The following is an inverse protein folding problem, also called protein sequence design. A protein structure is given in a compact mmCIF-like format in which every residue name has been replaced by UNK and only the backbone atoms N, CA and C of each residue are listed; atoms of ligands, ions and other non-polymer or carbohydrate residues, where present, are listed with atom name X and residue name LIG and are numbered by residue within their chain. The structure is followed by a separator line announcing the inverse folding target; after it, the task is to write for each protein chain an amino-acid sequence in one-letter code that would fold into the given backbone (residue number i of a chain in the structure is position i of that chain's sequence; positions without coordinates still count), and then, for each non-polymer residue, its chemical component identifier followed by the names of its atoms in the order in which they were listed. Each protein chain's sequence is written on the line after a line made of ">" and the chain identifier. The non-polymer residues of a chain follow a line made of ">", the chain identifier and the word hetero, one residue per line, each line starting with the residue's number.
data_IF_339530974849
#
_entry.id   IF_339530974849
#
_cell.length_a   1.000
_cell.length_b   1.000
_cell.length_c   1.000
_cell.angle_alpha   90.00
_cell.angle_beta   90.00
_cell.angle_gamma   90.00
#
_symmetry.space_group_name_H-M   'P 1'
#
loop_
_entity.id
_entity.type
_entity.pdbx_description
1 polymer ?
#
# COMPACT_ATOMS: atom_id res chain seq x y z
N UNK A 1 -3.80 9.51 -19.97
CA UNK A 1 -3.96 9.07 -19.45
C UNK A 1 -5.54 8.81 -19.59
N UNK A 2 -6.42 7.98 -19.78
CA UNK A 2 -7.61 7.96 -19.30
C UNK A 2 -7.97 8.28 -17.86
N UNK A 3 -8.86 9.36 -17.75
CA UNK A 3 -9.21 9.75 -16.26
C UNK A 3 -10.40 9.14 -16.15
N UNK A 4 -10.06 8.02 -15.06
CA UNK A 4 -11.38 7.42 -14.26
C UNK A 4 -11.93 8.17 -13.17
N UNK A 5 -13.42 8.00 -13.00
CA UNK A 5 -13.62 8.76 -11.41
C UNK A 5 -13.05 7.61 -10.65
N UNK A 6 -13.05 8.42 -8.97
CA UNK A 6 -12.63 7.85 -7.68
C UNK A 6 -14.28 7.68 -7.34
N UNK A 7 -13.86 6.60 -6.58
CA UNK A 7 -15.01 6.60 -5.70
C UNK A 7 -15.50 7.67 -4.74
N UNK A 8 -14.91 8.47 -4.44
CA UNK A 8 -15.21 9.70 -3.24
C UNK A 8 -15.72 10.60 -3.95
N UNK A 9 -15.21 10.77 -5.83
CA UNK A 9 -16.13 11.50 -6.95
C UNK A 9 -17.42 11.17 -7.49
N UNK A 10 -17.66 9.62 -7.28
CA UNK A 10 -18.66 9.32 -7.54
C UNK A 10 -19.81 9.54 -6.70
N UNK A 11 -19.38 9.33 -5.11
CA UNK A 11 -20.17 10.03 -4.30
C UNK A 11 -20.78 10.81 -4.36
N UNK A 12 -19.48 11.85 -4.20
CA UNK A 12 -20.53 13.22 -4.52
C UNK A 12 -20.92 14.08 -5.81
N UNK A 13 -20.92 12.73 -6.93
CA UNK A 13 -22.03 13.20 -7.83
C UNK A 13 -23.17 12.39 -7.29
N UNK A 14 -23.04 11.53 -6.74
CA UNK A 14 -24.28 11.07 -6.70
C UNK A 14 -25.36 11.77 -5.53
N UNK A 15 -24.87 11.97 -4.26
CA UNK A 15 -25.09 13.09 -3.64
C UNK A 15 -25.65 14.24 -3.74
N UNK A 16 -25.13 14.88 -4.83
CA UNK A 16 -25.69 15.82 -5.68
C UNK A 16 -26.49 15.70 -6.50
N UNK A 17 -27.17 14.72 -7.31
CA UNK A 17 -28.20 14.20 -7.85
C UNK A 17 -29.35 14.21 -6.62
N UNK A 18 -29.13 13.11 -5.69
CA UNK A 18 -30.01 13.12 -4.28
C UNK A 18 -30.51 14.65 -4.46
N UNK A 19 -29.67 15.86 -3.85
CA UNK A 19 -30.11 17.06 -3.99
C UNK A 19 -30.78 17.54 -4.82
N UNK A 20 -30.22 17.76 -6.26
CA UNK A 20 -31.35 17.61 -7.16
C UNK A 20 -32.61 17.20 -7.52
N UNK A 21 -32.65 16.01 -7.41
CA UNK A 21 -34.09 15.58 -6.66
C UNK A 21 -34.74 16.16 -5.92
N UNK A 22 -34.48 16.67 -4.99
CA UNK A 22 -35.37 17.53 -3.45
C UNK A 22 -35.83 18.76 -4.06
N UNK A 23 -35.19 19.57 -5.02
CA UNK A 23 -35.06 20.79 -5.64
C UNK A 23 -35.96 20.72 -6.23
N UNK A 24 -36.46 19.30 -6.88
CA UNK A 24 -37.52 19.18 -7.73
C UNK A 24 -38.67 19.08 -7.19
N UNK A 25 -39.28 18.31 -5.75
CA UNK A 25 -40.24 18.80 -5.15
C UNK A 25 -40.50 19.82 -4.69
N UNK A 26 -39.35 20.88 -4.66
CA UNK A 26 -39.58 21.86 -3.87
C UNK A 26 -40.22 23.12 -5.06
N UNK A 27 -39.75 22.85 -6.14
CA UNK A 27 -40.52 23.08 -7.56
C UNK A 27 -41.54 23.44 -8.11
N UNK A 28 -41.69 21.80 -7.73
CA UNK A 28 -43.41 21.64 -7.45
C UNK A 28 -45.04 22.20 -6.95
N UNK A 29 -43.84 22.06 -6.05
CA UNK A 29 -44.64 23.36 -4.67
C UNK A 29 -44.85 24.96 -4.67
N UNK A 30 -43.58 25.49 -5.04
CA UNK A 30 -43.36 26.85 -5.54
C UNK A 30 -44.61 27.04 -6.99
N UNK A 31 -44.99 26.26 -7.88
CA UNK A 31 -45.51 26.50 -8.78
C UNK A 31 -46.59 26.14 -8.54
N UNK A 32 -47.34 25.06 -7.30
CA UNK A 32 -48.66 24.67 -6.96
C UNK A 32 -49.25 26.16 -6.38
N UNK A 33 -48.53 26.77 -5.90
CA UNK A 33 -48.34 27.63 -4.85
C UNK A 33 -48.51 28.86 -5.58
N UNK A 34 -48.49 29.15 -7.00
CA UNK A 34 -48.05 30.58 -7.56
C UNK A 34 -47.60 31.16 -7.21
N UNK A 35 -46.26 30.71 -6.68
CA UNK A 35 -44.69 31.31 -6.27
C UNK A 35 -43.61 31.33 -7.45
N UNK A 36 -44.05 31.91 -9.17
CA UNK A 36 -43.32 31.72 -9.65
C UNK A 36 -41.47 32.14 -9.88
N UNK A 37 -41.45 33.24 -8.92
CA UNK A 37 -40.53 33.83 -8.57
C UNK A 37 -39.78 32.85 -7.98
N UNK A 38 -40.08 32.29 -6.68
CA UNK A 38 -38.99 31.06 -5.89
C UNK A 38 -38.81 29.91 -6.95
N UNK A 39 -39.89 29.31 -7.92
CA UNK A 39 -39.72 28.36 -8.85
C UNK A 39 -38.77 28.51 -9.80
N UNK A 40 -38.53 29.97 -10.10
CA UNK A 40 -37.30 30.68 -11.64
C UNK A 40 -35.92 30.19 -10.87
N UNK A 41 -36.18 30.76 -9.25
CA UNK A 41 -34.61 30.72 -8.40
C UNK A 41 -34.37 29.58 -8.68
N UNK A 42 -35.12 28.62 -8.11
CA UNK A 42 -34.90 27.43 -7.59
C UNK A 42 -34.53 26.66 -9.02
N UNK A 43 -34.95 27.00 -10.52
CA UNK A 43 -34.35 26.00 -11.34
C UNK A 43 -33.16 26.52 -12.23
N UNK A 44 -33.12 28.03 -11.94
CA UNK A 44 -31.61 28.45 -11.88
C UNK A 44 -30.62 27.82 -11.08
N UNK A 45 -30.60 27.56 -9.95
CA UNK A 45 -29.79 26.83 -8.76
C UNK A 45 -29.83 25.41 -9.34
N UNK A 46 -30.75 24.88 -10.30
CA UNK A 46 -30.63 23.24 -10.75
C UNK A 46 -30.10 23.61 -11.90
N UNK A 47 -29.85 24.66 -12.69
CA UNK A 47 -29.11 24.53 -14.01
C UNK A 47 -27.73 24.95 -13.38
N UNK A 48 -27.71 25.80 -12.54
CA UNK A 48 -26.14 25.75 -11.84
C UNK A 48 -25.34 25.03 -11.07
N UNK A 49 -26.61 23.73 -10.66
CA UNK A 49 -25.66 22.70 -9.97
C UNK A 49 -25.30 21.59 -11.17
N UNK A 50 -26.41 21.84 -12.51
CA UNK A 50 -26.24 20.56 -13.48
C UNK A 50 -24.60 20.97 -14.24
N UNK A 51 -24.46 22.16 -14.10
CA UNK A 51 -23.25 22.44 -14.95
C UNK A 51 -22.13 21.97 -13.87
N UNK A 52 -22.03 22.43 -12.47
CA UNK A 52 -20.92 22.00 -11.52
C UNK A 52 -20.89 20.62 -11.35
N UNK A 53 -21.98 19.64 -11.79
CA UNK A 53 -21.78 18.26 -11.74
C UNK A 53 -21.31 17.91 -13.24
N UNK A 54 -21.55 18.63 -14.33
CA UNK A 54 -20.65 18.47 -15.84
C UNK A 54 -19.25 18.64 -15.30
N UNK A 55 -19.12 19.73 -14.94
CA UNK A 55 -17.64 19.85 -14.71
C UNK A 55 -16.93 19.03 -13.84
N UNK A 56 -17.27 18.28 -12.82
CA UNK A 56 -16.83 17.01 -12.28
C UNK A 56 -16.55 15.93 -12.53
N UNK A 57 -17.76 15.55 -13.86
CA UNK A 57 -17.76 14.44 -14.45
C UNK A 57 -16.64 14.45 -15.73
N UNK A 58 -16.57 15.62 -16.03
CA UNK A 58 -15.60 15.91 -16.94
C UNK A 58 -14.13 15.90 -16.77
N UNK A 59 -13.79 16.82 -15.57
CA UNK A 59 -12.49 16.51 -14.92
C UNK A 59 -12.16 15.35 -14.64
N UNK A 60 -13.15 14.07 -14.17
CA UNK A 60 -12.69 12.89 -14.10
C UNK A 60 -12.38 12.16 -14.98
N UNK A 61 -13.82 11.94 -15.84
CA UNK A 61 -13.25 11.10 -17.20
C UNK A 61 -13.63 11.70 -18.60
N UNK A 62 -13.52 12.98 -18.67
CA UNK A 62 -13.08 13.45 -20.11
C UNK A 62 -14.25 14.01 -20.61
N UNK A 63 -14.30 15.40 -21.55
CA UNK A 63 -15.51 15.44 -22.11
C UNK A 63 -16.47 14.82 -23.04
N UNK A 64 -16.07 13.54 -23.02
CA UNK A 64 -16.84 12.57 -24.37
C UNK A 64 -17.06 11.35 -22.83
N UNK A 65 -17.13 11.40 -21.90
CA UNK A 65 -18.17 11.20 -20.44
C UNK A 65 -19.43 10.74 -20.87
N UNK A 66 -19.98 9.55 -20.44
CA UNK A 66 -21.02 9.11 -20.90
C UNK A 66 -22.32 10.32 -20.36
N UNK A 67 -22.30 10.57 -19.41
CA UNK A 67 -23.32 11.35 -18.73
C UNK A 67 -23.29 12.61 -18.92
N UNK A 68 -22.50 13.57 -19.48
CA UNK A 68 -22.72 14.77 -19.98
C UNK A 68 -23.50 15.39 -21.31
N UNK A 69 -24.15 14.18 -22.17
CA UNK A 69 -25.16 14.63 -22.91
C UNK A 69 -26.56 14.52 -22.20
N UNK A 70 -26.70 13.93 -20.93
CA UNK A 70 -27.84 13.64 -20.39
C UNK A 70 -27.74 14.92 -19.52
N UNK A 71 -26.60 15.47 -18.69
CA UNK A 71 -26.60 16.66 -17.76
C UNK A 71 -27.00 18.03 -19.00
N UNK A 72 -26.31 18.35 -20.03
CA UNK A 72 -26.77 19.05 -21.44
C UNK A 72 -28.74 19.18 -21.64
N UNK A 73 -29.27 17.57 -21.86
CA UNK A 73 -30.82 17.56 -21.98
C UNK A 73 -31.24 18.11 -20.71
N UNK A 74 -30.82 17.87 -20.11
CA UNK A 74 -31.32 18.03 -18.69
C UNK A 74 -31.09 19.85 -18.08
N UNK A 75 -30.36 20.37 -18.53
CA UNK A 75 -30.46 21.81 -19.02
C UNK A 75 -31.03 22.80 -19.60
N UNK A 76 -31.19 21.69 -21.15
CA UNK A 76 -32.21 22.45 -22.14
C UNK A 76 -33.67 22.28 -21.22
N UNK A 77 -34.32 21.01 -20.65
CA UNK A 77 -35.45 20.86 -19.92
C UNK A 77 -35.63 22.34 -19.22
N UNK A 78 -34.92 22.30 -18.53
CA UNK A 78 -34.69 23.29 -16.96
C UNK A 78 -34.63 24.30 -17.66
N UNK A 79 -34.31 24.91 -18.64
CA UNK A 79 -34.42 26.25 -19.13
C UNK A 79 -35.59 26.24 -20.24
N UNK A 80 -36.41 25.54 -20.80
CA UNK A 80 -37.78 25.37 -21.32
C UNK A 80 -38.49 25.95 -20.32
N UNK A 81 -38.58 25.04 -18.84
CA UNK A 81 -39.63 25.24 -18.00
C UNK A 81 -39.75 26.45 -17.72
N UNK A 82 -38.16 26.91 -17.51
CA UNK A 82 -38.09 28.42 -17.13
C UNK A 82 -38.28 29.40 -18.17
N UNK A 83 -37.93 29.43 -18.96
CA UNK A 83 -38.75 30.26 -20.10
C UNK A 83 -40.50 29.83 -19.82
N UNK A 84 -40.85 28.97 -19.99
CA UNK A 84 -42.49 29.12 -19.76
C UNK A 84 -42.65 29.68 -18.80
N UNK A 85 -42.44 29.51 -17.42
CA UNK A 85 -42.65 30.09 -15.74
C UNK A 85 -42.51 31.89 -16.40
N UNK A 86 -41.10 32.19 -16.60
CA UNK A 86 -41.27 32.96 -17.10
C UNK A 86 -42.70 34.27 -17.94
N UNK A 87 -42.90 33.56 -19.20
CA UNK A 87 -43.75 33.77 -19.67
C UNK A 87 -45.19 33.82 -18.89
N UNK A 88 -45.34 33.12 -18.32
CA UNK A 88 -46.77 33.32 -17.46
C UNK A 88 -46.90 34.06 -16.12
N UNK A 89 -45.64 34.76 -15.97
CA UNK A 89 -45.71 36.09 -15.37
C UNK A 89 -45.56 37.29 -16.28
N UNK A 90 -45.71 37.32 -17.08
CA UNK A 90 -45.92 38.25 -18.58
C UNK A 90 -47.19 38.22 -18.95
N UNK A 91 -48.22 37.51 -18.54
CA UNK A 91 -49.48 36.93 -18.74
C UNK A 91 -49.88 35.48 -19.80
N UNK A 92 -48.76 35.01 -20.14
CA UNK A 92 -48.88 33.88 -20.81
C UNK A 92 -49.55 32.24 -20.39
N UNK A 93 -49.91 31.49 -20.77
CA UNK A 93 -50.19 30.47 -20.20
C UNK A 93 -49.30 29.64 -19.02
N UNK A 94 -50.44 29.50 -17.87
CA UNK A 94 -50.44 28.87 -16.71
C UNK A 94 -49.45 27.45 -16.99
N UNK A 95 -48.49 27.31 -16.31
CA UNK A 95 -47.48 26.05 -16.11
C UNK A 95 -48.07 24.87 -15.32
N UNK A 96 -48.57 23.79 -16.14
CA UNK A 96 -48.95 22.83 -14.70
C UNK A 96 -47.64 22.53 -14.48
N UNK A 97 -48.15 22.39 -12.47
CA UNK A 97 -47.16 21.61 -11.66
C UNK A 97 -46.23 20.11 -12.11
N UNK A 98 -47.58 19.26 -12.00
CA UNK A 98 -47.16 17.86 -12.46
C UNK A 98 -46.79 17.43 -13.83
N UNK A 99 -46.83 18.16 -14.91
CA UNK A 99 -46.28 18.25 -16.29
C UNK A 99 -45.00 18.79 -16.05
N UNK A 100 -44.30 19.78 -15.08
CA UNK A 100 -43.04 20.09 -15.23
C UNK A 100 -42.16 19.15 -14.51
N UNK A 101 -42.50 18.79 -12.64
CA UNK A 101 -42.17 17.89 -11.93
C UNK A 101 -41.91 16.99 -13.19
N UNK A 102 -42.47 16.11 -13.64
CA UNK A 102 -42.42 14.94 -14.51
C UNK A 102 -41.33 15.17 -15.49
N UNK A 103 -41.57 16.17 -16.16
CA UNK A 103 -40.35 16.80 -17.29
C UNK A 103 -38.92 16.79 -16.28
N UNK A 104 -38.81 17.44 -15.17
CA UNK A 104 -37.56 17.13 -14.81
C UNK A 104 -36.95 15.97 -13.86
N UNK A 105 -37.77 15.23 -13.30
CA UNK A 105 -38.11 14.02 -13.00
C UNK A 105 -37.38 12.59 -13.88
N UNK A 106 -38.12 12.76 -15.20
CA UNK A 106 -37.40 12.25 -16.53
C UNK A 106 -36.17 12.23 -16.95
N UNK A 107 -35.22 13.67 -17.03
CA UNK A 107 -33.81 14.36 -16.81
C UNK A 107 -33.34 13.82 -15.69
N UNK A 108 -33.54 13.97 -14.51
CA UNK A 108 -33.13 13.37 -13.18
C UNK A 108 -32.64 11.97 -13.21
N UNK A 109 -33.78 10.99 -13.64
CA UNK A 109 -33.60 9.72 -13.37
C UNK A 109 -32.85 9.37 -14.37
N UNK A 110 -32.44 10.06 -15.96
CA UNK A 110 -31.75 9.67 -16.73
C UNK A 110 -29.74 9.84 -16.14
N UNK A 111 -30.00 11.10 -15.88
CA UNK A 111 -28.42 10.85 -15.14
C UNK A 111 -27.94 10.52 -13.95
N UNK A 112 -28.92 10.20 -12.73
CA UNK A 112 -28.61 9.43 -12.27
C UNK A 112 -28.00 7.51 -12.71
N UNK A 113 -28.96 7.20 -13.57
CA UNK A 113 -29.07 6.08 -14.03
C UNK A 113 -27.69 5.95 -14.69
N UNK A 114 -26.85 6.95 -15.35
CA UNK A 114 -25.93 7.04 -15.87
C UNK A 114 -24.39 7.19 -15.34
N UNK A 115 -25.00 7.94 -14.26
CA UNK A 115 -24.05 7.81 -12.72
C UNK A 115 -24.10 6.87 -12.19
N UNK A 116 -24.82 6.04 -11.66
CA UNK A 116 -24.75 4.41 -11.47
C UNK A 116 -24.41 3.58 -12.25
N UNK A 117 -24.48 3.14 -13.58
CA UNK A 117 -23.91 2.36 -14.22
C UNK A 117 -23.03 2.50 -15.64
N UNK A 118 -22.68 3.86 -15.77
CA UNK A 118 -22.02 4.08 -17.20
C UNK A 118 -20.67 5.05 -16.44
N UNK A 119 -20.90 5.30 -15.05
CA UNK A 119 -19.21 5.81 -14.79
C UNK A 119 -18.62 4.88 -13.67
N UNK A 120 -17.29 3.87 -14.78
CA UNK A 120 -16.52 3.49 -13.84
C UNK A 120 -15.99 4.36 -12.86
N UNK A 121 -15.50 3.18 -11.48
CA UNK A 121 -14.54 3.51 -10.39
C UNK A 121 -13.19 3.04 -10.56
N UNK A 122 -12.63 3.36 -10.58
CA UNK A 122 -10.92 3.06 -10.36
C UNK A 122 -10.30 3.63 -8.53
N UNK A 123 -10.05 2.40 -7.94
CA UNK A 123 -9.62 2.68 -6.58
C UNK A 123 -8.20 2.88 -7.00
N UNK A 124 -7.58 4.39 -5.78
CA UNK A 124 -6.32 4.42 -5.66
C UNK A 124 -5.67 3.45 -4.37
N UNK A 125 -4.71 2.71 -4.94
CA UNK A 125 -4.32 2.04 -4.11
C UNK A 125 -2.82 2.26 -3.70
N UNK A 126 -1.93 2.55 -2.74
CA UNK A 126 -0.83 3.62 -2.13
C UNK A 126 -0.03 2.11 -1.37
N UNK A 127 0.97 2.06 -1.55
CA UNK A 127 2.12 1.22 -0.66
C UNK A 127 3.18 2.28 -0.44
N UNK A 128 3.73 2.19 0.70
CA UNK A 128 4.30 3.35 1.82
C UNK A 128 5.70 2.34 2.40
N UNK A 129 6.57 1.27 1.36
CA UNK A 129 7.37 1.00 1.90
C UNK A 129 8.64 2.00 2.64
N UNK A 130 9.82 2.04 3.40
CA UNK A 130 10.67 2.68 3.85
C UNK A 130 11.72 1.80 3.75
N UNK A 131 12.42 0.71 3.42
CA UNK A 131 13.41 0.19 2.71
C UNK A 131 13.52 -0.89 2.21
N UNK A 132 14.29 -0.59 0.41
CA UNK A 132 14.01 -1.68 -0.51
C UNK A 132 14.48 -2.86 -0.09
N UNK A 133 14.81 -3.39 1.02
CA UNK A 133 15.56 -4.15 1.15
C UNK A 133 14.05 -5.25 1.80
N UNK A 134 13.31 -4.72 1.64
CA UNK A 134 11.95 -5.19 2.49
C UNK A 134 10.94 -4.87 1.67
N UNK A 135 11.02 -4.74 0.46
CA UNK A 135 9.93 -4.52 -1.02
C UNK A 135 9.39 -5.69 -1.62
N UNK A 136 10.48 -6.67 -0.76
CA UNK A 136 9.91 -8.27 -1.18
C UNK A 136 8.20 -8.68 -0.31
N UNK A 137 7.83 -8.03 1.00
CA UNK A 137 6.89 -7.85 1.97
C UNK A 137 5.93 -7.60 0.89
N UNK A 138 5.88 -6.30 0.18
CA UNK A 138 4.62 -5.47 -0.81
C UNK A 138 4.87 -5.75 -2.03
N UNK A 139 5.47 -6.42 -2.84
CA UNK A 139 6.04 -6.35 -4.38
C UNK A 139 4.95 -7.23 -5.28
N UNK A 140 4.19 -8.30 -4.42
CA UNK A 140 3.16 -9.39 -5.03
C UNK A 140 1.96 -8.25 -5.08
N UNK A 141 1.83 -8.07 -3.93
CA UNK A 141 0.50 -7.02 -3.86
C UNK A 141 0.43 -6.18 -4.76
N UNK A 142 1.29 -5.34 -4.49
CA UNK A 142 1.50 -3.98 -5.98
C UNK A 142 0.97 -5.02 -6.91
N UNK A 143 2.25 -5.65 -7.77
CA UNK A 143 2.19 -6.44 -8.91
C UNK A 143 0.52 -6.84 -9.26
N UNK A 144 -0.47 -7.18 -8.28
CA UNK A 144 -2.06 -7.31 -8.59
C UNK A 144 -2.80 -6.26 -8.76
N UNK A 145 -2.28 -5.10 -7.41
CA UNK A 145 -2.51 -4.24 -7.95
C UNK A 145 -2.25 -2.88 -8.88
N UNK A 146 -1.32 -3.09 -9.45
CA UNK A 146 -0.92 -2.01 -11.04
C UNK A 146 -1.49 -2.84 -12.12
N UNK A 147 -1.67 -4.41 -12.22
CA UNK A 147 -2.31 -5.15 -13.11
C UNK A 147 -3.64 -5.20 -13.20
N UNK A 148 -4.75 -4.61 -12.22
CA UNK A 148 -5.99 -4.76 -12.40
C UNK A 148 -6.33 -3.73 -12.47
N UNK A 149 -7.27 -3.43 -13.53
CA UNK A 149 -7.83 -2.16 -14.37
C UNK A 149 -8.70 -1.54 -13.13
N UNK A 150 -8.82 -2.07 -12.31
CA UNK A 150 -10.02 -1.20 -11.50
C UNK A 150 -9.15 -0.66 -10.21
N UNK A 151 -7.60 -0.90 -10.48
CA UNK A 151 -7.29 0.10 -9.49
C UNK A 151 -5.63 1.00 -10.37
N UNK A 152 -5.48 2.15 -9.74
CA UNK A 152 -4.33 2.93 -9.58
C UNK A 152 -3.37 2.68 -8.63
N UNK A 153 -2.09 1.90 -8.84
CA UNK A 153 -1.40 1.66 -7.77
C UNK A 153 -0.17 2.45 -7.87
N UNK A 154 0.15 3.25 -6.60
CA UNK A 154 1.43 4.25 -6.56
C UNK A 154 2.02 3.49 -5.52
N UNK A 155 3.62 3.64 -5.85
CA UNK A 155 4.48 2.88 -4.55
C UNK A 155 5.31 4.65 -3.89
N UNK A 156 4.81 4.66 -2.98
CA UNK A 156 5.88 5.90 -3.02
C UNK A 156 6.57 5.50 -1.23
N UNK A 157 7.68 5.28 -1.70
CA UNK A 157 9.21 5.14 -0.45
C UNK A 157 8.96 6.10 0.13
N UNK A 158 8.99 6.34 1.93
CA UNK A 158 8.80 6.94 2.57
C UNK A 158 10.42 7.57 3.51
N UNK A 159 10.51 8.43 3.79
CA UNK A 159 11.87 8.83 4.71
C UNK A 159 11.71 8.33 5.94
N UNK A 160 12.92 7.80 6.83
CA UNK A 160 13.27 7.21 8.34
C UNK A 160 14.22 8.09 8.50
N UNK A 161 14.23 8.37 10.02
CA UNK A 161 15.54 8.71 10.66
C UNK A 161 16.33 7.79 11.42
N UNK A 162 17.15 7.81 11.56
CA UNK A 162 18.03 6.99 12.80
C UNK A 162 17.86 7.44 13.91
N UNK A 163 17.68 6.69 15.04
CA UNK A 163 17.84 7.19 16.77
C UNK A 163 18.79 7.31 17.20
N UNK A 164 18.85 8.36 18.06
CA UNK A 164 20.23 8.22 18.94
C UNK A 164 19.84 7.45 20.31
N UNK A 165 20.58 7.07 21.04
CA UNK A 165 19.89 6.19 22.43
C UNK A 165 18.95 6.92 23.19
N UNK A 166 19.19 8.47 22.86
CA UNK A 166 17.43 8.82 24.10
C UNK A 166 16.91 8.87 23.30
N UNK A 167 16.76 8.41 22.06
CA UNK A 167 15.24 8.61 21.15
C UNK A 167 15.31 9.40 20.12
N UNK A 168 15.88 10.79 20.66
CA UNK A 168 16.04 11.81 19.46
C UNK A 168 16.48 10.86 17.89
N UNK A 169 16.30 12.00 16.96
CA UNK A 169 16.22 11.20 15.59
C UNK A 169 17.57 12.49 15.22
N UNK A 170 18.40 11.53 14.56
CA UNK A 170 19.66 11.85 13.89
C UNK A 170 19.87 12.02 12.73
N UNK A 171 20.06 11.43 11.75
CA UNK A 171 20.49 11.10 10.08
C UNK A 171 18.77 10.78 9.22
N UNK A 172 18.14 11.26 8.32
CA UNK A 172 17.07 11.78 7.67
C UNK A 172 17.82 10.89 7.10
N UNK A 173 16.88 9.40 6.21
CA UNK A 173 17.56 8.46 5.02
C UNK A 173 16.46 8.57 4.01
N UNK A 174 16.69 8.31 2.76
CA UNK A 174 15.49 8.23 1.78
C UNK A 174 16.21 6.94 0.86
N UNK A 175 15.17 6.05 0.36
CA UNK A 175 15.85 5.13 -0.24
C UNK A 175 14.91 4.51 -1.52
N UNK A 176 14.39 5.90 -2.15
CA UNK A 176 13.54 5.94 -3.02
C UNK A 176 14.24 5.58 -4.35
N UNK A 177 15.60 5.85 -4.91
CA UNK A 177 16.41 5.42 -5.75
C UNK A 177 16.86 3.98 -5.70
N UNK A 178 16.96 3.15 -4.69
CA UNK A 178 16.95 1.33 -4.90
C UNK A 178 16.09 0.44 -5.06
N UNK A 179 14.96 1.17 -5.41
CA UNK A 179 14.12 0.00 -5.74
C UNK A 179 14.34 -0.65 -7.06
N UNK A 180 13.66 -1.89 -7.73
CA UNK A 180 14.19 -2.05 -9.24
C UNK A 180 13.42 -0.88 -10.30
N UNK A 181 13.89 -0.82 -10.93
CA UNK A 181 13.82 -0.22 -12.26
C UNK A 181 12.21 -0.36 -12.98
N UNK A 182 11.77 -1.45 -12.57
CA UNK A 182 9.95 -1.87 -13.07
C UNK A 182 9.05 -1.01 -12.18
N UNK A 183 9.79 -0.70 -10.94
CA UNK A 183 8.50 0.05 -9.88
C UNK A 183 8.79 1.59 -10.11
N UNK A 184 7.17 1.93 -10.35
CA UNK A 184 7.33 3.42 -10.61
C UNK A 184 7.28 4.40 -9.47
N UNK A 185 8.35 4.55 -9.02
CA UNK A 185 8.55 4.92 -7.73
C UNK A 185 7.74 6.67 -7.95
N UNK A 186 6.65 7.12 -7.08
CA UNK A 186 6.79 8.26 -6.87
C UNK A 186 7.25 8.75 -5.56
N UNK A 187 7.69 10.15 -5.71
CA UNK A 187 8.53 10.84 -4.46
C UNK A 187 7.47 11.00 -3.38
N UNK A 188 8.15 10.95 -2.14
CA UNK A 188 6.47 11.29 -0.88
C UNK A 188 6.46 12.72 -1.21
N UNK A 189 6.80 13.48 -1.63
CA UNK A 189 6.74 15.17 -1.52
C UNK A 189 6.08 15.33 -3.25
N UNK A 190 5.76 14.84 -3.76
CA UNK A 190 4.72 14.65 -4.87
C UNK A 190 3.17 13.87 -5.04
N UNK A 191 3.14 13.35 -3.61
CA UNK A 191 2.14 12.61 -3.02
C UNK A 191 0.95 13.42 -1.91
N UNK A 192 -0.09 14.39 -2.26
CA UNK A 192 -0.47 14.76 -1.29
C UNK A 192 -1.62 13.89 -1.02
N UNK A 193 -1.54 13.13 0.37
CA UNK A 193 -2.72 12.50 1.00
C UNK A 193 -3.89 12.70 1.47
N UNK A 194 -4.12 14.42 1.79
CA UNK A 194 -4.88 14.76 2.20
C UNK A 194 -6.02 15.60 1.45
N UNK A 195 -5.50 15.43 0.05
CA UNK A 195 -6.20 15.76 -1.14
C UNK A 195 -6.64 14.76 -1.82
N UNK A 196 -5.73 14.09 -1.88
CA UNK A 196 -5.98 12.62 -2.96
C UNK A 196 -7.30 11.63 -1.98
N UNK A 197 -6.49 11.47 -0.89
CA UNK A 197 -7.56 10.73 0.15
C UNK A 197 -7.64 9.27 -0.69
N UNK A 198 -6.24 8.12 -0.35
CA UNK A 198 -6.50 7.18 -1.60
C UNK A 198 -7.66 5.85 -0.43
N UNK A 199 -8.26 4.88 -1.62
CA UNK A 199 -9.23 4.06 -1.10
C UNK A 199 -8.05 3.02 0.18
N UNK A 200 -7.19 2.56 -0.41
CA UNK A 200 -6.51 1.77 0.20
C UNK A 200 -4.91 2.12 0.62
N UNK A 201 -4.05 2.11 1.79
CA UNK A 201 -2.83 1.79 1.73
C UNK A 201 -2.15 0.86 2.32
N UNK A 202 -1.06 0.31 1.53
CA UNK A 202 -0.13 -0.67 2.40
C UNK A 202 1.03 -0.36 2.91
N UNK A 203 1.14 -0.45 4.19
CA UNK A 203 2.35 -0.50 5.02
C UNK A 203 3.20 -1.90 5.44
N UNK A 204 4.42 -1.71 5.61
CA UNK A 204 5.60 -3.21 6.21
C UNK A 204 5.74 -2.72 7.54
N UNK A 205 6.14 -1.23 7.88
CA UNK A 205 6.59 -1.00 9.41
C UNK A 205 5.90 -1.08 9.75
N UNK A 206 5.71 -1.70 11.34
CA UNK A 206 5.08 -1.58 12.75
C UNK A 206 4.69 -0.54 12.99
N UNK A 207 6.18 0.01 13.65
CA UNK A 207 6.73 -0.08 14.58
C UNK A 207 6.43 2.10 14.61
N UNK A 208 6.49 2.79 13.94
CA UNK A 208 6.17 3.91 14.17
C UNK A 208 7.47 4.52 15.20
N UNK A 209 6.74 5.36 16.16
CA UNK A 209 8.08 5.82 16.99
C UNK A 209 8.23 4.45 18.12
N UNK A 210 7.86 3.26 18.37
CA UNK A 210 8.46 2.19 19.15
C UNK A 210 9.66 1.54 18.65
N UNK A 211 10.23 1.59 17.26
CA UNK A 211 11.72 0.95 17.23
C UNK A 211 12.77 1.84 17.78
N UNK A 212 13.83 1.25 18.26
CA UNK A 212 14.44 1.86 19.44
C UNK A 212 15.75 2.12 18.68
N UNK A 213 16.14 2.20 17.23
CA UNK A 213 17.12 2.23 16.19
C UNK A 213 16.78 2.99 14.96
N UNK A 214 15.66 3.15 14.85
CA UNK A 214 15.09 3.33 13.27
C UNK A 214 13.82 4.66 13.47
N UNK A 215 13.25 5.32 13.02
CA UNK A 215 11.43 5.58 12.61
C UNK A 215 11.69 6.33 11.48
N UNK A 216 10.52 5.74 11.26
CA UNK A 216 9.73 6.42 9.41
C UNK A 216 9.39 7.80 10.24
N UNK A 217 9.43 8.57 9.37
CA UNK A 217 9.17 10.05 9.11
C UNK A 217 7.78 10.22 9.86
N UNK A 218 7.33 10.98 11.06
CA UNK A 218 6.13 11.07 11.87
C UNK A 218 4.53 11.38 10.75
N UNK A 219 5.33 11.91 9.71
CA UNK A 219 3.84 11.44 9.19
C UNK A 219 3.54 10.75 8.49
N UNK A 220 3.80 9.80 8.52
CA UNK A 220 3.99 8.91 8.41
C UNK A 220 3.48 7.21 8.95
N UNK A 221 3.33 8.22 10.38
CA UNK A 221 2.65 6.91 11.19
C UNK A 221 1.46 6.25 10.97
N UNK A 222 1.31 4.82 11.76
CA UNK A 222 0.26 4.43 11.41
C UNK A 222 -0.96 5.54 11.39
N UNK A 223 -1.15 6.04 12.99
CA UNK A 223 -2.21 7.17 13.26
C UNK A 223 -2.29 8.12 12.33
N UNK A 224 -1.37 8.48 11.55
CA UNK A 224 -1.38 9.91 10.84
C UNK A 224 -1.87 9.53 9.56
N UNK A 225 -1.42 8.12 8.97
CA UNK A 225 -2.16 7.92 7.70
C UNK A 225 -3.54 7.45 7.77
N UNK A 226 -4.31 6.64 8.54
CA UNK A 226 -5.24 6.33 8.79
C UNK A 226 -6.74 7.23 8.82
N UNK A 227 -5.99 8.76 8.91
CA UNK A 227 -7.15 9.78 9.04
C UNK A 227 -7.24 9.86 7.23
N UNK A 228 -6.28 9.94 6.29
CA UNK A 228 -6.42 9.56 4.71
C UNK A 228 -6.70 9.02 3.84
N UNK A 229 -7.16 7.55 4.91
CA UNK A 229 -7.46 6.28 4.09
C UNK A 229 -8.84 5.59 4.57
N UNK A 230 -9.52 5.21 3.57
CA UNK A 230 -10.83 4.10 4.31
C UNK A 230 -10.20 3.31 4.48
N UNK A 231 -9.25 2.66 4.00
CA UNK A 231 -8.47 1.18 4.33
C UNK A 231 -6.73 1.09 4.21
N UNK A 232 -6.72 0.80 6.00
CA UNK A 232 -5.01 1.01 6.23
C UNK A 232 -4.76 -0.48 6.68
N UNK A 233 -4.16 -1.21 5.34
CA UNK A 233 -3.40 -2.81 5.27
C UNK A 233 -2.09 -2.70 6.03
N UNK A 234 -1.69 -3.29 6.97
CA UNK A 234 -0.46 -3.90 7.70
C UNK A 234 -0.11 -4.95 7.16
N UNK A 235 1.29 -5.38 6.10
CA UNK A 235 1.81 -6.64 5.81
C UNK A 235 3.31 -7.19 6.56
N UNK A 236 3.22 -7.83 7.00
CA UNK A 236 4.66 -7.77 7.95
C UNK A 236 5.94 -7.98 7.28
N UNK A 237 6.88 -7.02 7.27
CA UNK A 237 7.87 -7.42 6.37
C UNK A 237 9.10 -8.69 6.38
N UNK A 238 8.40 -9.29 7.59
CA UNK A 238 9.02 -10.85 8.62
C UNK A 238 8.40 -11.79 8.33
N UNK A 239 8.71 -12.70 8.31
CA UNK A 239 7.84 -14.25 8.27
C UNK A 239 8.28 -14.44 10.26
N UNK A 240 7.60 -15.35 10.78
CA UNK A 240 7.44 -16.32 11.65
C UNK A 240 8.01 -17.34 11.55
N UNK A 241 9.03 -17.66 11.81
CA UNK A 241 9.92 -18.96 12.08
C UNK A 241 8.90 -19.81 12.55
N UNK A 242 8.72 -21.22 12.36
CA UNK A 242 7.58 -22.63 12.61
C UNK A 242 6.52 -22.06 13.53
N UNK A 243 6.13 -20.89 12.78
CA UNK A 243 4.20 -19.99 13.25
C UNK A 243 5.08 -19.29 14.66
N UNK A 244 6.06 -19.13 15.17
CA UNK A 244 6.39 -19.05 16.28
C UNK A 244 6.45 -16.84 16.58
N UNK A 245 5.25 -16.78 17.14
CA UNK A 245 4.75 -15.44 17.62
C UNK A 245 5.63 -14.56 18.66
N UNK A 246 6.19 -13.17 18.53
CA UNK A 246 6.35 -13.01 19.48
C UNK A 246 5.54 -11.28 19.86
N UNK A 247 5.21 -11.73 21.09
CA UNK A 247 4.24 -10.91 21.97
C UNK A 247 4.24 -9.39 21.55
N UNK A 248 5.12 -8.61 21.38
CA UNK A 248 5.67 -7.22 20.95
C UNK A 248 5.29 -6.86 19.63
N UNK A 249 5.08 -7.49 18.38
CA UNK A 249 4.67 -7.79 17.76
C UNK A 249 3.21 -7.69 17.14
N UNK A 250 2.22 -7.70 18.35
CA UNK A 250 1.06 -7.99 17.88
C UNK A 250 0.34 -6.51 18.51
N UNK A 251 0.71 -6.00 19.28
CA UNK A 251 0.72 -4.87 19.89
C UNK A 251 1.34 -3.40 19.27
N UNK A 252 2.13 -3.22 18.17
CA UNK A 252 2.70 -2.38 17.48
C UNK A 252 1.62 -1.41 17.31
N UNK A 253 2.11 0.01 16.94
CA UNK A 253 1.92 1.04 16.63
C UNK A 253 0.80 0.71 14.99
N UNK A 254 1.20 -0.36 14.00
CA UNK A 254 0.85 -0.35 12.22
C UNK A 254 -0.07 -1.33 13.02
N UNK A 255 -0.02 -2.32 14.15
CA UNK A 255 -0.85 -3.14 14.54
C UNK A 255 -2.34 -2.80 15.01
N UNK A 256 -2.17 -2.05 15.80
CA UNK A 256 -3.09 -1.19 16.47
C UNK A 256 -3.81 -0.52 15.46
N UNK A 257 -3.01 0.22 14.86
CA UNK A 257 -3.89 1.67 13.64
C UNK A 257 -4.65 1.26 12.32
N UNK A 258 -3.87 -0.05 11.94
CA UNK A 258 -4.45 -1.23 10.75
C UNK A 258 -6.22 -1.55 10.10
N UNK A 259 -6.62 -1.26 9.75
CA UNK A 259 -8.15 -2.16 10.04
C UNK A 259 -7.44 -3.28 9.12
N UNK A 260 -6.78 -3.58 8.69
CA UNK A 260 -6.34 -5.28 8.25
C UNK A 260 -5.02 -5.88 8.45
N UNK A 261 -4.43 -6.56 8.97
CA UNK A 261 -3.34 -6.89 9.17
C UNK A 261 -2.99 -8.70 8.48
N UNK A 262 -2.33 -8.72 7.54
CA UNK A 262 -2.11 -9.80 6.41
C UNK A 262 -1.31 -10.86 7.06
N UNK A 263 -1.77 -11.92 6.83
CA UNK A 263 -0.33 -13.03 8.44
C UNK A 263 -0.26 -13.89 7.46
N UNK A 264 0.53 -15.03 7.79
CA UNK A 264 1.43 -15.69 6.88
C UNK A 264 0.82 -17.21 6.99
N UNK A 265 -0.01 -17.22 8.09
CA UNK A 265 -1.23 -18.28 8.24
C UNK A 265 -1.87 -18.37 9.89
N UNK A 266 -2.92 -19.15 9.90
CA UNK A 266 -4.06 -19.23 10.91
C UNK A 266 -3.38 -19.35 12.16
N UNK A 267 -2.66 -20.70 12.10
CA UNK A 267 -1.71 -20.53 13.51
C UNK A 267 -1.23 -19.11 13.87
N UNK A 268 -0.38 -18.63 12.89
CA UNK A 268 -0.47 -17.22 13.45
C UNK A 268 -1.04 -16.01 13.77
N UNK A 269 -2.03 -16.26 13.28
CA UNK A 269 -3.92 -15.47 12.90
C UNK A 269 -3.95 -15.58 14.25
N UNK A 270 -4.71 -16.70 14.86
CA UNK A 270 -4.43 -17.38 16.40
C UNK A 270 -4.24 -16.66 17.19
N UNK A 271 -2.81 -16.43 17.12
CA UNK A 271 -2.17 -16.03 18.09
C UNK A 271 -2.14 -14.25 18.43
N UNK A 272 -2.29 -13.82 17.04
CA UNK A 272 -2.10 -12.67 17.48
C UNK A 272 -3.51 -12.23 18.16
N UNK A 273 -4.71 -13.20 17.41
CA UNK A 273 -5.91 -12.41 17.68
C UNK A 273 -6.13 -12.70 19.69
N UNK A 274 -5.09 -13.72 20.17
CA UNK A 274 -5.26 -14.15 21.67
C UNK A 274 -4.77 -12.86 22.10
N UNK A 275 -3.45 -12.49 21.99
CA UNK A 275 -2.65 -11.54 21.93
C UNK A 275 -3.31 -10.08 22.01
N UNK A 276 -3.82 -9.91 21.17
CA UNK A 276 -4.69 -8.86 21.10
C UNK A 276 -5.71 -8.44 21.62
N UNK A 277 -6.33 -9.78 21.96
CA UNK A 277 -7.49 -9.22 23.10
C UNK A 277 -7.27 -9.18 24.65
N UNK A 278 -5.74 -9.82 24.93
CA UNK A 278 -5.83 -9.74 26.07
C UNK A 278 -4.87 -8.45 26.47
N UNK A 279 -4.27 -7.75 25.03
CA UNK A 279 -3.83 -6.32 25.62
C UNK A 279 -5.13 -5.11 26.02
N UNK A 280 -5.82 -5.47 24.73
CA UNK A 280 -7.58 -4.66 24.69
C UNK A 280 -7.84 -4.90 26.17
N UNK A 281 -8.23 -5.73 26.63
CA UNK A 281 -8.75 -6.19 28.02
C UNK A 281 -8.15 -5.50 29.21
N UNK A 282 -6.58 -5.34 29.77
CA UNK A 282 -5.82 -4.80 29.92
C UNK A 282 -5.67 -3.22 30.01
N UNK A 283 -6.18 -2.55 28.63
CA UNK A 283 -6.29 -1.40 28.15
C UNK A 283 -7.93 -1.46 28.60
N UNK A 284 -8.54 -1.69 28.64
CA UNK A 284 -10.14 -1.42 28.37
C UNK A 284 -11.08 -0.97 27.58
N UNK A 285 -10.33 -1.57 26.49
CA UNK A 285 -10.62 -0.67 25.06
C UNK A 285 -10.99 -2.01 24.06
N UNK A 286 -11.32 -3.45 24.54
CA UNK A 286 -11.91 -4.11 23.73
C UNK A 286 -12.94 -3.50 22.56
N UNK A 287 -12.43 -4.43 21.17
CA UNK A 287 -12.87 -3.55 19.96
C UNK A 287 -12.76 -2.09 19.60
N UNK A 288 -11.76 -1.05 20.30
CA UNK A 288 -11.87 -0.03 20.23
C UNK A 288 -11.24 0.27 19.00
N UNK A 289 -10.34 -0.91 18.24
CA UNK A 289 -9.38 -0.96 17.27
C UNK A 289 -9.94 -1.97 16.26
N UNK A 290 -11.20 -2.13 15.99
CA UNK A 290 -11.66 -3.04 15.41
C UNK A 290 -11.98 -4.39 16.09
N UNK A 291 -12.60 -5.55 15.14
CA UNK A 291 -12.47 -6.55 16.07
C UNK A 291 -11.32 -7.35 15.29
N UNK A 292 -10.70 -8.00 16.38
CA UNK A 292 -9.57 -8.62 16.07
C UNK A 292 -9.68 -9.99 14.85
N UNK A 293 -11.23 -10.62 14.93
CA UNK A 293 -11.08 -11.25 14.15
C UNK A 293 -11.30 -11.43 12.70
N UNK A 294 -11.97 -9.97 12.16
CA UNK A 294 -12.53 -9.20 11.21
C UNK A 294 -11.08 -8.93 10.87
N UNK A 295 -9.86 -8.12 11.62
CA UNK A 295 -9.14 -7.23 11.76
C UNK A 295 -7.79 -8.07 11.34
N UNK A 296 -7.08 -9.56 11.80
CA UNK A 296 -6.24 -10.37 11.44
C UNK A 296 -6.87 -11.07 10.33
N UNK A 297 -6.15 -11.35 9.28
CA UNK A 297 -6.00 -12.24 8.18
C UNK A 297 -5.47 -12.76 7.91
N UNK A 298 -5.61 -14.64 7.51
CA UNK A 298 -4.41 -15.64 7.07
C UNK A 298 -4.38 -15.52 5.55
N UNK A 299 -3.75 -14.48 4.83
CA UNK A 299 -3.80 -14.81 3.59
C UNK A 299 -2.43 -15.24 2.66
N UNK A 300 -1.23 -15.70 4.13
CA UNK A 300 0.36 -15.73 3.61
C UNK A 300 1.14 -14.85 3.21
N UNK A 301 2.24 -14.80 3.32
CA UNK A 301 3.44 -13.43 3.43
C UNK A 301 3.76 -13.33 1.67
N UNK A 302 3.29 -12.02 0.90
CA UNK A 302 4.16 -11.80 -0.01
C UNK A 302 5.02 -11.97 0.00
N UNK A 303 6.43 -12.44 1.03
CA UNK A 303 7.37 -12.69 0.81
C UNK A 303 7.84 -13.96 0.03
N UNK A 304 6.67 -15.26 0.57
CA UNK A 304 6.60 -16.01 -0.44
C UNK A 304 6.25 -15.78 -1.58
N UNK A 305 5.79 -15.47 -2.16
CA UNK A 305 5.13 -15.17 -3.90
C UNK A 305 7.17 -14.82 -4.17
N UNK A 306 7.78 -13.74 -4.06
CA UNK A 306 8.99 -13.74 -4.42
C UNK A 306 9.81 -14.79 -4.54
N UNK A 307 9.72 -15.66 -2.99
CA UNK A 307 10.66 -16.86 -3.28
C UNK A 307 10.20 -18.26 -4.51
N UNK A 308 8.91 -18.37 -4.23
CA UNK A 308 8.59 -18.86 -5.00
C UNK A 308 8.35 -18.42 -6.72
N UNK A 309 8.47 -17.00 -7.21
CA UNK A 309 8.83 -16.80 -8.41
C UNK A 309 9.91 -16.40 -8.51
N UNK A 310 10.95 -16.65 -8.10
CA UNK A 310 12.60 -16.18 -8.38
C UNK A 310 13.12 -17.25 -9.01
N UNK A 311 13.43 -17.03 -10.57
CA UNK A 311 14.45 -17.65 -10.78
C UNK A 311 15.31 -17.43 -11.54
N UNK A 312 16.46 -18.27 -12.02
CA UNK A 312 17.60 -18.35 -12.28
C UNK A 312 17.78 -17.17 -12.84
N UNK A 313 17.05 -17.47 -13.81
CA UNK A 313 16.98 -16.57 -15.26
C UNK A 313 16.89 -15.24 -15.00
N UNK A 314 16.30 -14.77 -13.74
CA UNK A 314 16.25 -13.36 -13.51
C UNK A 314 17.64 -12.31 -12.83
N UNK A 315 18.49 -13.44 -12.61
CA UNK A 315 19.99 -13.51 -11.85
C UNK A 315 21.08 -12.97 -13.03
N UNK A 316 21.58 -11.97 -13.16
CA UNK A 316 23.13 -12.16 -13.79
C UNK A 316 24.30 -12.95 -12.69
N UNK A 317 24.40 -13.74 -12.13
CA UNK A 317 25.63 -14.23 -11.02
C UNK A 317 26.91 -13.59 -11.74
N UNK A 318 27.33 -13.15 -10.60
CA UNK A 318 29.06 -12.45 -10.76
C UNK A 318 30.15 -13.72 -11.08
N UNK A 319 30.99 -13.23 -12.07
CA UNK A 319 31.93 -14.09 -12.67
C UNK A 319 32.40 -15.24 -11.67
N UNK A 320 32.96 -14.48 -10.36
CA UNK A 320 33.50 -15.48 -9.69
C UNK A 320 32.42 -16.54 -9.19
N UNK A 321 31.15 -16.10 -9.37
CA UNK A 321 30.55 -17.49 -8.52
C UNK A 321 30.51 -18.12 -9.79
N UNK A 322 30.02 -18.15 -10.63
CA UNK A 322 29.79 -18.79 -11.74
C UNK A 322 31.22 -19.99 -12.03
N UNK A 323 32.55 -18.99 -12.12
CA UNK A 323 34.02 -20.25 -12.26
C UNK A 323 33.85 -21.03 -11.17
N UNK A 324 32.88 -21.01 -9.42
CA UNK A 324 33.26 -22.33 -8.75
C UNK A 324 32.21 -22.50 -9.16
N UNK A 325 30.53 -22.64 -9.69
CA UNK A 325 30.06 -23.46 -9.84
C UNK A 325 29.74 -23.81 -11.05
N UNK A 326 29.92 -23.55 -11.75
CA UNK A 326 30.26 -23.94 -13.45
C UNK A 326 31.62 -24.55 -13.72
N UNK A 327 31.87 -26.09 -14.31
CA UNK A 327 32.43 -26.41 -14.77
C UNK A 327 32.72 -26.76 -16.43
N UNK A 328 34.28 -27.10 -16.40
CA UNK A 328 34.69 -26.93 -17.90
C UNK A 328 33.64 -27.88 -18.81
N UNK A 329 33.37 -28.85 -18.47
CA UNK A 329 32.30 -29.33 -19.44
C UNK A 329 31.07 -29.63 -19.13
N UNK A 330 30.45 -28.27 -18.85
CA UNK A 330 29.44 -27.62 -18.72
C UNK A 330 27.88 -28.24 -17.55
N UNK A 331 29.08 -29.22 -16.73
CA UNK A 331 27.90 -29.57 -15.71
C UNK A 331 27.94 -28.28 -14.78
N UNK A 332 27.35 -28.79 -13.59
CA UNK A 332 27.31 -27.33 -12.31
C UNK A 332 27.62 -28.20 -10.93
N UNK A 333 27.90 -27.68 -10.03
CA UNK A 333 28.51 -28.38 -8.33
C UNK A 333 27.28 -27.92 -7.77
N UNK A 334 26.88 -28.54 -6.98
CA UNK A 334 25.76 -28.26 -6.11
C UNK A 334 25.87 -26.80 -5.05
N UNK A 335 25.23 -26.17 -4.93
CA UNK A 335 25.51 -24.46 -4.14
C UNK A 335 25.12 -25.16 -2.94
N UNK A 336 25.62 -25.60 -1.24
CA UNK A 336 25.14 -25.26 -0.19
C UNK A 336 25.00 -24.24 0.21
N UNK A 337 24.22 -22.98 0.66
CA UNK A 337 23.88 -22.05 1.00
C UNK A 337 23.58 -22.25 2.56
N UNK A 338 24.90 -21.77 2.98
CA UNK A 338 25.21 -21.13 5.00
C UNK A 338 25.09 -19.53 5.01
N UNK A 339 23.80 -19.79 5.77
CA UNK A 339 23.28 -18.52 6.49
C UNK A 339 23.82 -18.24 8.01
N UNK A 340 24.53 -17.38 8.48
CA UNK A 340 24.85 -17.17 9.36
C UNK A 340 23.85 -15.89 10.02
N UNK A 341 23.08 -16.15 11.17
CA UNK A 341 22.13 -15.11 11.90
C UNK A 341 22.75 -14.80 13.03
N UNK A 342 22.20 -13.71 13.08
CA UNK A 342 22.18 -12.19 14.03
C UNK A 342 22.01 -13.07 15.88
N UNK A 343 21.36 -14.00 15.85
CA UNK A 343 20.63 -14.75 16.81
C UNK A 343 21.73 -15.82 17.15
N UNK A 344 21.79 -16.61 16.30
CA UNK A 344 23.04 -17.39 16.54
C UNK A 344 24.52 -16.51 17.11
N UNK A 345 25.09 -16.20 16.23
CA UNK A 345 26.10 -15.58 16.67
C UNK A 345 26.07 -14.91 18.31
N UNK A 346 24.77 -13.99 18.39
CA UNK A 346 24.46 -13.40 19.98
C UNK A 346 24.77 -14.52 21.20
N UNK A 347 24.19 -15.65 20.96
CA UNK A 347 23.76 -16.37 21.95
C UNK A 347 25.09 -16.51 22.25
N UNK A 348 25.96 -17.47 21.60
CA UNK A 348 27.47 -17.69 21.54
C UNK A 348 28.36 -17.50 20.76
N UNK A 349 28.73 -15.92 21.02
CA UNK A 349 29.83 -15.86 19.58
C UNK A 349 31.06 -16.39 19.98
N UNK A 350 31.54 -17.24 20.67
CA UNK A 350 32.97 -18.37 20.13
C UNK A 350 32.64 -19.13 19.86
N UNK A 351 31.60 -19.88 20.24
CA UNK A 351 30.90 -21.26 19.96
C UNK A 351 30.95 -21.39 18.33
N UNK A 352 30.00 -20.01 18.40
CA UNK A 352 29.44 -19.56 16.65
C UNK A 352 30.94 -19.73 15.45
N UNK A 353 32.10 -19.09 15.88
CA UNK A 353 33.03 -18.66 15.20
C UNK A 353 33.56 -20.29 15.25
N UNK A 354 34.04 -20.69 16.21
CA UNK A 354 34.27 -22.17 16.29
C UNK A 354 33.20 -22.80 15.14
N UNK A 355 32.91 -23.41 15.52
CA UNK A 355 31.67 -23.73 14.44
C UNK A 355 32.11 -23.39 12.60
N UNK A 356 31.53 -22.10 12.58
CA UNK A 356 31.53 -21.82 11.13
C UNK A 356 33.10 -21.84 10.52
N UNK A 357 34.63 -21.96 11.33
CA UNK A 357 35.69 -22.38 11.10
C UNK A 357 35.46 -24.32 10.65
N UNK A 358 34.86 -25.14 11.61
CA UNK A 358 34.51 -26.29 11.62
C UNK A 358 34.05 -26.79 10.14
N UNK A 359 32.47 -25.69 9.66
CA UNK A 359 31.99 -25.94 8.86
C UNK A 359 32.86 -25.47 7.20
N UNK A 360 33.82 -24.64 7.43
CA UNK A 360 34.61 -24.33 6.26
C UNK A 360 35.80 -25.25 5.95
N UNK A 361 36.17 -25.84 7.02
CA UNK A 361 37.33 -27.37 6.87
C UNK A 361 36.45 -28.50 6.73
N UNK A 362 34.73 -28.69 6.55
CA UNK A 362 34.25 -29.54 5.76
C UNK A 362 33.90 -29.59 4.29
N UNK A 363 33.82 -28.59 4.32
CA UNK A 363 34.00 -27.58 2.65
C UNK A 363 34.79 -27.85 1.63
N UNK A 364 36.17 -26.90 2.38
CA UNK A 364 37.11 -26.51 1.45
C UNK A 364 37.64 -27.54 0.71
N UNK A 365 37.56 -28.69 0.42
CA UNK A 365 38.21 -29.95 -0.20
C UNK A 365 37.55 -30.88 -1.00
N UNK A 366 36.12 -30.15 -0.73
CA UNK A 366 34.79 -30.74 -1.28
C UNK A 366 34.84 -30.45 -3.11
N UNK A 367 34.54 -31.35 -4.14
CA UNK A 367 35.08 -31.21 -5.23
C UNK A 367 33.35 -31.24 -6.26
N UNK A 368 32.57 -31.94 -5.39
CA UNK A 368 31.34 -31.87 -5.89
C UNK A 368 30.04 -30.75 -5.69
N UNK A 369 30.39 -30.04 -4.67
CA UNK A 369 29.94 -28.89 -3.60
C UNK A 369 30.67 -27.94 -3.64
N UNK A 370 30.10 -26.72 -3.89
CA UNK A 370 30.38 -24.97 -3.30
C UNK A 370 29.69 -24.78 -2.32
N UNK A 371 30.27 -24.01 -1.24
CA UNK A 371 29.94 -23.12 -0.22
C UNK A 371 29.43 -22.12 -0.40
N UNK A 372 28.36 -21.30 0.09
CA UNK A 372 28.06 -19.72 -0.53
C UNK A 372 27.52 -19.46 0.71
N UNK A 373 28.81 -19.18 1.52
CA UNK A 373 28.84 -18.64 3.33
C UNK A 373 27.66 -16.66 2.61
N UNK A 374 26.59 -16.84 3.44
CA UNK A 374 25.94 -15.91 3.28
C UNK A 374 26.04 -14.89 4.71
N UNK A 375 26.75 -14.22 5.75
CA UNK A 375 26.34 -13.67 6.79
C UNK A 375 25.58 -12.52 6.98
N UNK A 376 24.75 -12.34 7.84
CA UNK A 376 23.51 -11.33 7.90
C UNK A 376 24.24 -10.04 7.33
N UNK A 377 23.31 -9.21 6.97
CA UNK A 377 24.56 -7.70 6.71
C UNK A 377 24.99 -6.70 7.50
N UNK A 378 24.43 -6.87 8.66
CA UNK A 378 24.25 -6.43 10.16
C UNK A 378 25.16 -7.06 10.58
N UNK A 379 25.86 -8.48 10.59
CA UNK A 379 26.59 -9.17 11.49
C UNK A 379 27.69 -8.18 11.84
N UNK A 380 28.88 -7.80 11.56
CA UNK A 380 29.76 -7.30 11.88
C UNK A 380 29.53 -5.85 12.82
N UNK A 381 28.57 -5.14 12.20
CA UNK A 381 28.17 -3.94 12.88
C UNK A 381 27.48 -4.16 14.50
N UNK A 382 27.04 -5.33 14.63
CA UNK A 382 26.33 -5.50 15.78
C UNK A 382 27.73 -6.43 16.71
N UNK A 383 28.09 -7.21 16.22
CA UNK A 383 29.57 -7.58 16.99
C UNK A 383 30.45 -6.27 17.27
N UNK A 384 30.57 -5.42 16.32
CA UNK A 384 31.37 -3.95 16.88
C UNK A 384 30.51 -3.80 18.39
N UNK A 385 29.25 -3.16 18.36
CA UNK A 385 28.21 -2.66 18.75
C UNK A 385 28.35 -3.71 20.44
N UNK A 386 28.45 -4.25 19.81
CA UNK A 386 27.78 -5.99 21.36
C UNK A 386 28.64 -7.23 22.05
N UNK A 387 30.21 -7.22 21.12
CA UNK A 387 30.72 -8.24 21.34
C UNK A 387 32.04 -7.79 21.07
N UNK A 388 32.81 -6.74 21.03
CA UNK A 388 33.75 -6.06 20.41
C UNK A 388 34.90 -6.88 20.22
N UNK A 389 35.17 -7.55 21.56
CA UNK A 389 36.50 -8.68 21.23
C UNK A 389 36.68 -9.63 20.25
N UNK A 390 35.55 -9.49 19.63
CA UNK A 390 35.23 -10.91 18.79
C UNK A 390 35.25 -10.24 17.45
N UNK A 391 35.45 -8.62 17.55
CA UNK A 391 35.00 -8.33 15.66
C UNK A 391 36.40 -8.44 15.17
N UNK A 392 37.97 -8.73 15.39
CA UNK A 392 39.05 -8.76 14.87
C UNK A 392 39.36 -10.71 14.28
N UNK A 393 38.53 -11.49 15.22
CA UNK A 393 38.10 -13.12 15.01
C UNK A 393 37.81 -13.23 13.65
N UNK A 394 36.48 -12.51 13.56
CA UNK A 394 35.63 -12.55 13.03
C UNK A 394 36.30 -11.72 11.59
N UNK A 395 36.60 -10.75 11.53
CA UNK A 395 37.37 -10.02 10.34
C UNK A 395 38.08 -11.03 9.90
N UNK A 396 39.46 -11.85 10.31
CA UNK A 396 40.41 -12.63 10.03
C UNK A 396 39.42 -14.08 9.58
N UNK A 397 38.36 -14.34 9.99
CA UNK A 397 37.54 -15.57 9.24
C UNK A 397 37.34 -14.81 7.89
N UNK A 398 36.55 -13.81 7.71
CA UNK A 398 35.81 -13.34 6.37
C UNK A 398 37.30 -13.00 5.57
N UNK A 399 37.94 -12.38 6.12
CA UNK A 399 39.01 -12.21 4.84
C UNK A 399 40.20 -13.47 4.55
N UNK A 400 40.00 -14.34 5.10
CA UNK A 400 40.68 -15.85 5.08
C UNK A 400 39.75 -16.69 4.05
N UNK A 401 38.56 -16.48 4.32
CA UNK A 401 37.89 -16.86 3.33
C UNK A 401 37.60 -16.52 1.76
N UNK A 402 37.70 -15.15 1.67
CA UNK A 402 37.66 -14.44 0.73
C UNK A 402 38.70 -14.68 -0.11
N UNK A 403 39.98 -14.80 0.68
CA UNK A 403 40.98 -14.56 0.34
C UNK A 403 41.85 -16.14 -0.53
N UNK A 404 41.36 -17.19 0.28
CA UNK A 404 41.46 -18.64 -0.27
C UNK A 404 40.77 -19.24 -1.43
N UNK A 405 39.54 -18.08 -1.80
CA UNK A 405 38.65 -18.71 -3.04
C UNK A 405 37.99 -19.61 -3.30
N UNK A 406 37.88 -21.06 -2.46
CA UNK A 406 37.35 -22.23 -2.67
C UNK A 406 35.93 -21.72 -2.86
N UNK A 407 35.26 -21.32 -1.68
CA UNK A 407 33.96 -20.98 -2.14
C UNK A 407 33.50 -19.37 -2.46
N UNK A 408 32.18 -19.42 -2.14
CA UNK A 408 31.65 -17.90 -2.08
C UNK A 408 31.17 -16.65 -1.31
N UNK A 409 31.51 -15.69 -1.19
CA UNK A 409 31.01 -15.36 -0.10
C UNK A 409 30.39 -14.07 -0.14
N UNK A 410 28.91 -14.62 -0.21
CA UNK A 410 27.61 -13.25 -0.47
C UNK A 410 27.51 -12.54 0.70
N UNK A 411 28.05 -10.93 1.01
CA UNK A 411 27.39 -9.85 1.84
C UNK A 411 26.46 -8.98 1.14
N UNK A 412 25.73 -9.41 -0.28
CA UNK A 412 24.79 -8.28 -1.08
C UNK A 412 23.50 -8.14 -0.26
N UNK A 413 22.38 -7.26 -0.38
CA UNK A 413 21.52 -7.17 0.50
C UNK A 413 20.07 -7.90 -0.03
N UNK A 414 20.69 -8.34 -1.57
CA UNK A 414 19.74 -9.23 -2.62
C UNK A 414 20.06 -11.09 -1.94
N UNK A 415 19.60 -11.36 -1.07
CA UNK A 415 19.32 -12.95 -1.20
C UNK A 415 18.63 -13.59 -1.93
N UNK A 416 17.98 -13.24 -2.99
CA UNK A 416 16.97 -13.96 -4.02
C UNK A 416 17.92 -14.43 -4.63
N UNK A 417 19.02 -13.83 -5.45
CA UNK A 417 20.02 -14.56 -5.97
C UNK A 417 20.93 -15.58 -5.13
N UNK A 418 21.05 -15.63 -4.34
CA UNK A 418 21.63 -16.68 -3.49
C UNK A 418 20.79 -17.89 -3.46
N UNK A 419 19.43 -17.55 -3.38
CA UNK A 419 18.43 -18.64 -3.37
C UNK A 419 18.17 -19.28 -4.07
N UNK A 420 18.36 -18.49 -5.84
CA UNK A 420 18.25 -19.07 -6.65
C UNK A 420 19.27 -19.97 -7.81
N UNK A 421 20.63 -19.99 -6.94
CA UNK A 421 21.72 -20.50 -8.06
C UNK A 421 22.00 -21.91 -7.79
#
# INVERSE_FOLDING_TARGET
>A
GEADMRKAQKQQAEDFIKILGESHDEIRKAIEKKNISAALSLLADCQDGAIALGNLIESAEGEEAATIPFLEGYCELVYGIYQSLAAEMEGGNPVRADKAYKTLRQGHIRIANSIAHDVEVRQEVVFLPYKASMWDSLESVWKAADEDPGCDAYVVPIPYYDKNPDGSFRELHYEGGEYPEYVPVVWYGDYDFEARRPDMVFIHNPYDECNLVTSIHPDFYAKEIKEYTDMLVYVPYFTCINDVVQEEFCILPGTIWANQIILQSEAVREKYIEIFHRWEDSQGCRDAFGKAEEKFVALGSPKFDKVISAKREDYVLPEEWRRLIEREDGSRRKVVLYNTTLGAMLRDTEEMLAKIRNVFEVFRNQKEVVLLWRPHPLLRETLCSMRSRTVLEYDEIVERYRKEAWGIYDDTADMYQAITV
#
